data_IF_014292156564
#
_entry.id   IF_014292156564
#
_cell.length_a   1.000
_cell.length_b   1.000
_cell.length_c   1.000
_cell.angle_alpha   90.00
_cell.angle_beta   90.00
_cell.angle_gamma   90.00
#
_symmetry.space_group_name_H-M   'P 1'
#
loop_
_entity.id
_entity.type
_entity.pdbx_description
1 polymer ?
#
# COMPACT_ATOMS: atom_id res chain seq x y z
N UNK A 1 -6.77 7.14 9.84
CA UNK A 1 -7.75 6.23 9.59
C UNK A 1 -9.01 7.45 8.92
N UNK A 2 -9.07 8.91 9.13
CA UNK A 2 -9.92 9.69 8.43
C UNK A 2 -9.41 10.49 6.89
N UNK A 3 -8.22 9.99 6.68
CA UNK A 3 -7.44 10.58 5.34
C UNK A 3 -8.84 9.60 4.08
N UNK A 4 -8.96 8.48 4.01
CA UNK A 4 -9.09 7.36 2.94
C UNK A 4 -10.46 8.00 3.15
N UNK A 5 -11.62 7.76 4.60
CA UNK A 5 -12.69 8.22 4.40
C UNK A 5 -12.92 9.69 3.93
N UNK A 6 -12.53 10.41 4.44
CA UNK A 6 -12.44 11.65 3.08
C UNK A 6 -12.53 12.24 2.04
N UNK A 7 -11.41 11.14 1.18
CA UNK A 7 -11.73 10.83 -0.12
C UNK A 7 -12.41 10.40 -0.74
N UNK A 8 -13.09 8.97 -0.33
CA UNK A 8 -13.85 8.22 -0.59
C UNK A 8 -15.40 9.18 -0.54
N UNK A 9 -15.58 9.99 0.26
CA UNK A 9 -17.03 10.99 0.85
C UNK A 9 -16.78 12.06 -0.52
N UNK A 10 -15.80 12.46 -1.04
CA UNK A 10 -15.55 13.26 -1.73
C UNK A 10 -15.65 12.68 -3.30
N UNK A 11 -15.43 11.55 -3.24
CA UNK A 11 -16.07 11.39 -4.96
C UNK A 11 -17.13 11.25 -5.25
N UNK A 12 -18.35 11.42 -4.39
CA UNK A 12 -19.84 11.64 -4.18
C UNK A 12 -20.57 10.33 -4.94
N UNK A 13 -20.01 8.99 -4.69
CA UNK A 13 -19.91 7.67 -4.70
C UNK A 13 -21.21 7.17 -3.99
N UNK A 14 -22.27 6.68 -4.59
CA UNK A 14 -23.03 6.11 -3.02
C UNK A 14 -22.59 4.34 -2.96
N UNK A 15 -21.81 3.44 -3.77
CA UNK A 15 -21.48 2.67 -3.43
C UNK A 15 -20.24 2.35 -3.85
N UNK A 16 -19.08 1.94 -2.94
CA UNK A 16 -17.70 2.06 -3.31
C UNK A 16 -17.15 0.34 -3.27
N UNK A 17 -16.77 -0.06 -4.81
CA UNK A 17 -15.73 -0.99 -4.50
C UNK A 17 -14.37 -1.65 -3.82
N UNK A 18 -14.67 -2.62 -3.19
CA UNK A 18 -13.96 -2.70 -1.82
C UNK A 18 -12.58 -2.99 -2.44
N UNK A 19 -12.46 -3.19 -3.69
CA UNK A 19 -10.60 -3.34 -4.14
C UNK A 19 -10.39 -1.84 -4.36
N UNK A 20 -11.68 -0.86 -4.15
CA UNK A 20 -10.95 0.72 -4.55
C UNK A 20 -10.11 1.10 -3.04
N UNK A 21 -11.32 0.70 -1.78
CA UNK A 21 -10.60 0.84 -0.06
C UNK A 21 -9.68 0.25 -0.11
N UNK A 22 -9.60 -0.92 -0.75
CA UNK A 22 -7.75 -2.38 -0.65
C UNK A 22 -6.67 -1.01 -1.00
N UNK A 23 -7.09 -0.55 -2.65
CA UNK A 23 -5.86 0.08 -3.26
C UNK A 23 -5.80 1.16 -2.08
N UNK A 24 -6.59 2.11 -1.98
CA UNK A 24 -6.13 3.25 -1.08
C UNK A 24 -5.34 2.89 0.35
N UNK A 25 -5.87 1.81 0.99
CA UNK A 25 -4.92 1.45 1.94
C UNK A 25 -3.78 0.83 1.81
N UNK A 26 -3.58 0.42 0.63
CA UNK A 26 -2.39 -0.46 0.32
C UNK A 26 -1.16 1.02 -0.03
N UNK A 27 -1.65 2.12 -0.62
CA UNK A 27 -0.83 3.26 -0.99
C UNK A 27 -0.12 3.73 0.29
N UNK A 28 -1.43 3.88 1.65
CA UNK A 28 -1.30 5.09 2.68
C UNK A 28 -0.24 4.02 3.60
N UNK A 29 -0.64 2.99 3.66
CA UNK A 29 0.37 2.06 4.71
C UNK A 29 2.09 2.06 3.62
N UNK A 30 2.17 1.95 2.34
CA UNK A 30 3.62 2.12 2.08
C UNK A 30 4.55 3.08 2.44
N UNK A 31 3.85 4.36 2.65
CA UNK A 31 4.46 5.41 3.15
C UNK A 31 4.73 5.65 4.80
N UNK A 32 3.95 4.51 5.56
CA UNK A 32 3.68 4.63 7.25
C UNK A 32 4.65 3.59 7.55
N UNK A 33 3.81 2.73 7.67
CA UNK A 33 5.46 1.29 7.83
C UNK A 33 5.00 0.36 7.08
N UNK A 34 6.28 -0.05 6.11
CA UNK A 34 6.68 -1.25 5.93
C UNK A 34 6.28 -2.58 6.30
N UNK A 35 6.42 -3.00 7.44
CA UNK A 35 5.72 -4.17 7.98
C UNK A 35 4.05 -4.08 8.17
N UNK A 36 3.71 -3.22 8.37
CA UNK A 36 2.03 -2.93 8.18
C UNK A 36 1.52 -3.27 6.64
N UNK A 37 2.78 -2.53 5.44
CA UNK A 37 2.45 -2.50 4.19
C UNK A 37 2.50 -3.88 3.64
N UNK A 38 3.71 -4.55 4.04
CA UNK A 38 3.73 -5.92 3.66
C UNK A 38 2.53 -7.01 4.32
N UNK A 39 2.28 -6.90 5.40
CA UNK A 39 1.08 -7.47 6.32
C UNK A 39 -0.02 -7.58 5.32
N UNK A 40 -0.36 -6.48 4.80
CA UNK A 40 -1.89 -5.84 4.01
C UNK A 40 -1.52 -6.78 2.53
N UNK A 41 -0.14 -6.31 1.84
CA UNK A 41 -0.09 -6.90 0.55
C UNK A 41 -0.28 -8.75 0.32
N UNK A 42 0.02 -9.24 1.52
CA UNK A 42 0.45 -10.27 1.39
C UNK A 42 -1.13 -11.02 1.04
N UNK A 43 -2.15 -10.42 1.74
CA UNK A 43 -3.58 -10.47 1.42
C UNK A 43 -4.22 -10.28 0.45
N UNK A 44 -4.22 -8.76 0.22
CA UNK A 44 -4.82 -8.28 -0.70
C UNK A 44 -4.26 -8.50 -2.03
N UNK A 45 -2.88 -8.69 -1.89
CA UNK A 45 -2.42 -9.36 -3.53
C UNK A 45 -2.32 -10.88 -3.73
N UNK A 46 -2.94 -11.93 -3.17
CA UNK A 46 -3.43 -13.25 -2.73
C UNK A 46 -1.82 -13.84 -2.75
N UNK A 47 -1.11 -13.46 -2.41
CA UNK A 47 0.35 -14.16 -2.32
C UNK A 47 0.28 -15.85 -1.79
N UNK A 48 0.69 -16.64 -2.39
CA UNK A 48 0.73 -18.21 -2.53
C UNK A 48 2.17 -18.70 -1.61
N UNK A 49 3.14 -18.30 -2.36
CA UNK A 49 5.09 -18.79 -2.60
C UNK A 49 5.42 -17.31 -1.63
N UNK A 50 7.01 -18.02 -0.90
CA UNK A 50 7.61 -17.27 -0.49
C UNK A 50 8.64 -16.08 -1.45
N UNK A 51 8.23 -16.03 -3.10
CA UNK A 51 8.21 -15.48 -4.02
C UNK A 51 8.13 -14.08 -4.36
N UNK A 52 6.58 -14.36 -4.06
CA UNK A 52 5.87 -13.36 -3.95
C UNK A 52 6.38 -12.11 -2.85
N UNK A 53 6.68 -12.65 -1.38
CA UNK A 53 7.53 -11.80 -0.62
C UNK A 53 8.63 -11.21 -0.78
N UNK A 54 9.67 -12.04 -1.36
CA UNK A 54 10.48 -11.50 -1.91
C UNK A 54 11.00 -10.18 -3.08
N UNK A 55 9.59 -10.45 -4.50
CA UNK A 55 9.29 -9.71 -5.49
C UNK A 55 8.81 -8.27 -4.31
N UNK A 56 7.93 -8.54 -3.69
CA UNK A 56 7.48 -6.99 -2.81
C UNK A 56 8.51 -6.85 -1.78
N UNK A 57 9.46 -7.22 -1.42
CA UNK A 57 10.50 -6.81 0.01
C UNK A 57 11.88 -6.17 -1.33
N UNK A 58 12.04 -6.42 -2.97
CA UNK A 58 12.32 -5.78 -3.68
C UNK A 58 12.02 -4.40 -3.64
N UNK A 59 11.34 -4.41 -4.22
CA UNK A 59 10.21 -3.07 -4.43
C UNK A 59 9.92 -2.06 -3.36
N UNK A 60 10.14 -2.46 -1.93
CA UNK A 60 10.64 -1.58 -0.78
C UNK A 60 12.25 -1.44 -0.71
N UNK A 61 12.88 -1.90 -0.92
CA UNK A 61 13.93 -1.14 -1.28
C UNK A 61 14.66 -0.40 -1.69
N UNK A 62 14.16 -0.63 -3.31
CA UNK A 62 14.11 0.44 -4.38
C UNK A 62 13.22 1.99 -3.71
N UNK A 63 12.86 1.65 -3.24
CA UNK A 63 12.20 3.40 -2.54
C UNK A 63 13.03 3.64 -1.12
N UNK A 64 13.08 2.61 -0.24
CA UNK A 64 14.90 3.22 0.52
C UNK A 64 16.04 4.36 -0.02
N UNK A 65 16.26 3.34 -1.20
CA UNK A 65 17.62 3.47 -2.06
C UNK A 65 17.21 5.24 -2.65
N UNK A 66 16.08 5.21 -3.06
CA UNK A 66 15.87 6.75 -3.96
C UNK A 66 15.32 7.88 -2.72
N UNK A 67 14.80 7.13 -1.30
CA UNK A 67 14.69 8.59 -0.68
C UNK A 67 15.86 9.03 0.19
N UNK A 68 17.49 7.93 0.30
CA UNK A 68 18.44 8.51 0.53
C UNK A 68 19.14 9.42 -0.56
N UNK A 69 19.13 9.00 -1.70
CA UNK A 69 19.46 9.67 -3.32
C UNK A 69 19.35 11.29 -2.72
N UNK A 70 18.22 11.51 -2.96
CA UNK A 70 17.03 12.97 -2.83
C UNK A 70 17.03 13.22 -1.41
N UNK A 71 17.49 12.87 -0.38
CA UNK A 71 18.48 13.45 0.23
C UNK A 71 20.04 14.05 0.97
N UNK A 72 20.67 13.71 -0.47
CA UNK A 72 21.73 14.27 -0.08
C UNK A 72 22.21 15.49 -1.33
#
# INVERSE_FOLDING_TARGET
>A
VTGIVRQLESSGETEIASGEVGRLVMEALKSLDDVAYVRFASVYRNFREARDFHELLGELKGDEEKTEEDAG
#
